data_IF_382806001874
#
_entry.id   IF_382806001874
#
_cell.length_a   1.000
_cell.length_b   1.000
_cell.length_c   1.000
_cell.angle_alpha   90.00
_cell.angle_beta   90.00
_cell.angle_gamma   90.00
#
_symmetry.space_group_name_H-M   'P 1'
#
loop_
_entity.id
_entity.type
_entity.pdbx_description
1 polymer ?
#
# COMPACT_ATOMS: atom_id res chain seq x y z
N UNK A 1 -26.17 14.40 -3.29
CA UNK A 1 -26.54 14.33 -4.71
C UNK A 1 -25.64 14.05 -6.07
N UNK A 2 -25.76 13.03 -7.22
CA UNK A 2 -24.92 12.84 -7.94
C UNK A 2 -23.31 14.51 -8.35
N UNK A 3 -23.92 15.58 -8.28
CA UNK A 3 -23.01 16.82 -8.49
C UNK A 3 -22.42 16.79 -7.19
N UNK A 4 -22.69 16.53 -5.86
CA UNK A 4 -21.77 16.86 -5.02
C UNK A 4 -20.76 15.78 -4.45
N UNK A 5 -21.34 14.74 -5.31
CA UNK A 5 -20.44 13.59 -4.87
C UNK A 5 -19.03 14.02 -6.39
N UNK A 6 -19.32 14.56 -7.51
CA UNK A 6 -18.27 14.74 -8.41
C UNK A 6 -17.85 15.97 -8.30
N UNK A 7 -18.01 17.17 -7.50
CA UNK A 7 -17.42 18.20 -6.99
C UNK A 7 -16.68 17.81 -5.85
N UNK A 8 -16.70 17.15 -4.90
CA UNK A 8 -15.62 16.01 -3.57
C UNK A 8 -14.96 15.36 -4.65
N UNK A 9 -14.95 14.31 -5.87
CA UNK A 9 -13.99 13.83 -6.45
C UNK A 9 -13.08 14.70 -7.03
N UNK A 10 -13.64 15.94 -7.84
CA UNK A 10 -13.02 17.13 -8.75
C UNK A 10 -11.88 18.20 -7.81
N UNK A 11 -12.61 18.07 -6.41
CA UNK A 11 -11.34 18.55 -5.47
C UNK A 11 -10.43 17.65 -4.84
N UNK A 12 -10.04 16.77 -5.50
CA UNK A 12 -8.47 15.56 -5.41
C UNK A 12 -7.47 16.07 -5.97
N UNK A 13 -6.61 15.51 -6.09
CA UNK A 13 -5.03 15.89 -7.01
C UNK A 13 -5.62 14.69 -8.22
N UNK A 14 -5.62 15.64 -9.17
CA UNK A 14 -6.07 14.83 -10.43
C UNK A 14 -4.43 14.12 -11.17
N UNK A 15 -4.68 12.95 -11.22
CA UNK A 15 -3.70 11.82 -11.77
C UNK A 15 -3.81 11.62 -13.24
N UNK A 16 -4.66 12.55 -14.01
CA UNK A 16 -4.84 12.21 -15.06
C UNK A 16 -5.71 10.92 -15.82
N UNK A 17 -5.99 11.17 -16.80
CA UNK A 17 -7.15 9.70 -17.17
C UNK A 17 -8.27 9.78 -16.96
N UNK A 18 -9.05 11.06 -15.97
CA UNK A 18 -10.16 10.94 -15.41
C UNK A 18 -9.86 10.66 -14.02
N UNK A 19 -8.57 10.27 -13.84
CA UNK A 19 -8.86 9.67 -12.08
C UNK A 19 -8.21 10.91 -11.39
N UNK A 20 -8.62 11.26 -10.33
CA UNK A 20 -8.34 11.79 -9.09
C UNK A 20 -7.89 11.08 -7.69
N UNK A 21 -6.98 11.60 -7.04
CA UNK A 21 -6.29 10.76 -5.55
C UNK A 21 -7.21 11.58 -4.71
N UNK A 22 -7.47 11.15 -3.12
CA UNK A 22 -8.12 11.91 -2.16
C UNK A 22 -7.66 11.72 -0.93
N UNK A 23 -7.08 12.72 0.00
CA UNK A 23 -6.80 12.12 1.31
C UNK A 23 -7.92 11.57 2.19
N UNK A 24 -8.75 12.70 2.00
CA UNK A 24 -10.26 12.50 2.58
C UNK A 24 -11.26 11.12 1.68
N UNK A 25 -12.06 10.41 2.37
CA UNK A 25 -12.71 9.69 1.22
C UNK A 25 -13.88 10.70 1.06
N UNK A 26 -14.95 10.35 -0.13
CA UNK A 26 -16.00 11.24 -0.92
C UNK A 26 -17.26 10.66 0.18
N UNK A 27 -18.04 12.02 0.71
CA UNK A 27 -18.92 11.95 1.87
C UNK A 27 -19.96 11.74 1.54
N UNK A 28 -21.15 10.39 1.72
CA UNK A 28 -22.17 10.33 1.17
C UNK A 28 -23.25 10.81 2.41
N UNK A 29 -23.18 10.14 3.85
CA UNK A 29 -23.83 10.42 5.08
C UNK A 29 -22.41 10.35 5.82
N UNK A 30 -22.32 10.99 7.30
CA UNK A 30 -22.03 10.74 8.30
C UNK A 30 -20.06 10.94 8.21
N UNK A 31 -19.50 12.05 8.88
CA UNK A 31 -18.11 12.11 8.44
C UNK A 31 -16.98 12.22 9.58
N UNK A 32 -15.48 11.54 9.41
CA UNK A 32 -14.67 11.11 10.07
C UNK A 32 -13.93 9.73 9.64
N UNK A 33 -13.26 9.57 9.53
CA UNK A 33 -12.30 8.12 8.21
C UNK A 33 -10.91 7.78 9.42
N UNK A 34 -11.39 7.88 10.42
CA UNK A 34 -10.27 7.84 11.25
C UNK A 34 -10.14 5.04 11.07
N UNK A 35 -11.17 4.89 11.05
CA UNK A 35 -11.40 3.56 10.77
C UNK A 35 -10.88 3.24 9.49
N UNK A 36 -11.15 3.86 8.84
CA UNK A 36 -10.58 3.56 7.23
C UNK A 36 -8.99 4.23 7.02
N UNK A 37 -8.69 4.95 7.73
CA UNK A 37 -7.23 5.49 7.55
C UNK A 37 -6.43 4.50 8.49
N UNK A 38 -6.49 4.10 9.42
CA UNK A 38 -5.75 3.05 10.32
C UNK A 38 -5.85 1.78 10.01
N UNK A 39 -7.09 1.80 9.41
CA UNK A 39 -6.77 0.05 8.46
C UNK A 39 -6.19 0.22 7.05
N UNK A 40 -5.67 1.37 6.31
CA UNK A 40 -5.09 1.27 5.72
C UNK A 40 -3.44 1.38 6.25
N UNK A 41 -3.50 2.01 7.01
CA UNK A 41 -1.93 1.70 7.49
C UNK A 41 -1.55 0.67 8.16
N UNK A 42 -2.68 0.04 8.66
CA UNK A 42 -2.77 -1.28 9.13
C UNK A 42 -1.86 -1.85 7.86
N UNK A 43 -2.17 -2.26 7.05
CA UNK A 43 -2.44 -2.83 5.26
C UNK A 43 -1.16 -2.40 5.00
N UNK A 44 -1.00 -1.21 5.03
CA UNK A 44 0.46 -0.64 4.40
C UNK A 44 1.84 -1.20 5.58
N UNK A 45 1.54 -1.10 6.55
CA UNK A 45 2.57 -2.01 7.77
C UNK A 45 2.63 -3.47 7.74
N UNK A 46 1.65 -4.04 7.57
CA UNK A 46 1.31 -5.77 7.16
C UNK A 46 2.37 -5.86 5.84
N UNK A 47 2.24 -5.16 4.97
CA UNK A 47 2.66 -5.19 3.60
C UNK A 47 4.22 -4.70 3.86
N UNK A 48 5.06 -3.80 4.56
CA UNK A 48 6.10 -2.94 4.99
C UNK A 48 6.77 -4.20 5.08
N UNK A 49 6.16 -4.90 6.21
CA UNK A 49 7.08 -6.23 7.03
C UNK A 49 6.99 -7.69 6.43
N UNK A 50 6.19 -7.70 5.04
CA UNK A 50 6.20 -8.74 4.13
C UNK A 50 7.14 -8.06 3.13
N UNK A 51 7.53 -7.18 2.79
CA UNK A 51 7.98 -6.92 1.77
C UNK A 51 9.94 -6.41 2.50
N UNK A 52 9.74 -6.49 3.74
CA UNK A 52 11.52 -5.21 4.17
C UNK A 52 11.58 -4.17 3.89
N UNK A 53 10.15 -3.47 3.60
CA UNK A 53 10.00 -2.51 3.12
C UNK A 53 9.98 -0.94 4.27
N UNK A 54 11.03 -0.60 4.46
CA UNK A 54 11.23 0.25 5.95
C UNK A 54 10.44 1.40 5.75
N UNK A 55 10.65 2.37 4.05
CA UNK A 55 10.07 3.44 3.84
C UNK A 55 8.47 3.08 3.91
N UNK A 56 7.88 2.17 3.48
CA UNK A 56 6.75 2.06 3.82
C UNK A 56 6.21 1.77 5.13
N UNK A 57 7.17 0.89 6.24
CA UNK A 57 6.75 0.77 7.81
C UNK A 57 6.64 2.58 8.16
N UNK A 58 7.68 3.42 8.02
CA UNK A 58 8.07 4.70 8.17
C UNK A 58 6.72 5.65 7.93
N UNK A 59 6.31 5.28 6.87
CA UNK A 59 5.05 5.95 6.18
C UNK A 59 3.77 5.86 7.15
N UNK A 60 3.54 4.09 7.45
CA UNK A 60 2.49 3.62 8.67
C UNK A 60 2.63 4.50 9.69
N UNK A 61 3.65 4.45 10.00
CA UNK A 61 4.21 5.34 11.49
C UNK A 61 3.88 6.84 11.42
N UNK A 62 3.94 7.61 10.35
CA UNK A 62 3.38 9.10 9.98
C UNK A 62 1.86 8.95 10.24
N UNK A 63 1.22 7.68 9.61
CA UNK A 63 -0.29 7.49 9.86
C UNK A 63 -0.74 7.65 11.61
N UNK A 64 0.45 7.06 11.98
CA UNK A 64 -0.07 6.70 13.74
C UNK A 64 0.22 8.21 13.97
N UNK A 65 1.31 8.87 13.84
CA UNK A 65 1.18 10.31 14.50
C UNK A 65 0.43 10.94 14.17
N UNK A 66 -0.42 11.15 12.96
CA UNK A 66 -1.43 11.86 12.67
C UNK A 66 -2.43 12.58 14.06
N UNK A 67 -2.65 10.83 14.49
CA UNK A 67 -4.01 10.80 15.52
C UNK A 67 -3.07 11.38 16.82
N UNK A 68 -1.93 11.09 16.59
CA UNK A 68 -1.63 11.96 18.70
C UNK A 68 -0.74 13.16 18.60
N UNK A 69 -0.71 13.88 17.02
CA UNK A 69 -0.76 15.36 17.26
C UNK A 69 0.09 16.31 15.55
N UNK A 70 0.60 14.72 14.77
CA UNK A 70 1.65 15.13 14.10
C UNK A 70 0.29 15.89 12.52
N UNK A 71 -0.34 16.70 12.85
CA UNK A 71 -1.69 16.94 11.78
C UNK A 71 -1.68 18.81 12.50
N UNK A 72 -2.47 19.33 11.26
CA UNK A 72 -2.67 20.62 11.13
C UNK A 72 -3.18 21.36 12.35
N UNK A 73 -3.78 20.62 13.19
CA UNK A 73 -4.49 21.54 14.70
C UNK A 73 -3.31 21.21 15.35
N UNK A 74 -2.23 20.54 15.50
CA UNK A 74 -1.14 20.50 16.62
C UNK A 74 -1.83 19.60 17.79
N UNK A 75 -3.13 18.82 17.53
CA UNK A 75 -3.51 18.40 18.62
C UNK A 75 -4.01 16.47 18.61
N UNK A 76 -3.81 16.28 19.84
CA UNK A 76 -4.08 14.55 19.86
C UNK A 76 -5.14 14.34 19.61
N UNK A 77 -5.71 13.68 18.66
CA UNK A 77 -7.20 13.56 18.56
C UNK A 77 -7.61 12.04 19.22
N UNK A 78 -6.70 11.30 20.35
CA UNK A 78 -6.87 10.86 21.25
C UNK A 78 -6.97 11.27 22.58
N UNK A 79 -8.53 10.79 23.74
CA UNK A 79 -8.92 11.62 24.32
C UNK A 79 -8.01 10.82 25.57
N UNK A 80 -6.92 12.10 26.35
CA UNK A 80 -6.41 11.68 27.87
C UNK A 80 -4.80 11.26 27.47
N UNK A 81 -4.65 10.84 25.62
CA UNK A 81 -3.03 10.93 25.43
C UNK A 81 -2.26 11.89 24.07
N UNK A 82 -1.23 12.02 24.58
CA UNK A 82 -1.10 13.59 24.09
C UNK A 82 -0.63 14.06 24.77
N UNK A 83 -1.02 15.60 23.59
CA UNK A 83 -1.38 16.79 24.55
C UNK A 83 -3.01 17.33 23.68
N UNK A 84 -3.39 19.01 23.93
CA UNK A 84 -4.29 19.52 23.25
C UNK A 84 -5.41 18.59 23.44
N UNK A 85 -5.63 17.28 23.50
CA UNK A 85 -7.01 16.69 23.35
C UNK A 85 -8.30 17.23 23.81
N UNK A 86 -9.19 17.03 22.84
CA UNK A 86 -10.60 17.83 22.98
C UNK A 86 -11.31 16.80 23.55
N UNK A 87 -12.63 16.83 24.61
CA UNK A 87 -13.29 16.49 24.69
C UNK A 87 -14.61 15.35 23.35
N UNK A 88 -14.54 14.62 23.39
CA UNK A 88 -15.12 13.46 22.59
C UNK A 88 -16.56 13.15 22.69
N UNK A 89 -17.62 12.86 21.98
CA UNK A 89 -18.91 12.22 22.11
C UNK A 89 -18.87 10.80 22.34
N UNK A 90 -19.42 10.96 23.52
CA UNK A 90 -19.88 9.77 24.39
C UNK A 90 -21.44 9.87 24.64
N UNK A 91 -22.67 9.02 24.45
CA UNK A 91 -23.76 9.59 25.15
C UNK A 91 -23.74 9.08 26.62
N UNK A 92 -22.84 8.11 26.80
CA UNK A 92 -23.63 8.14 28.45
C UNK A 92 -22.61 7.28 29.20
N UNK A 93 -21.17 7.06 28.52
CA UNK A 93 -20.10 6.69 29.17
C UNK A 93 -19.03 7.44 29.66
N UNK A 94 -19.58 8.64 29.78
CA UNK A 94 -18.64 9.79 30.04
C UNK A 94 -17.54 9.62 29.29
N UNK A 95 -16.31 10.19 29.83
CA UNK A 95 -14.94 10.11 29.19
C UNK A 95 -13.56 9.18 29.25
N UNK A 96 -13.23 8.46 28.09
CA UNK A 96 -12.41 7.49 28.04
C UNK A 96 -11.33 7.74 27.61
N UNK A 97 -10.17 7.30 28.50
CA UNK A 97 -8.63 7.60 28.24
C UNK A 97 -8.29 6.42 27.16
N UNK A 98 -7.97 7.22 25.90
CA UNK A 98 -7.26 6.30 24.86
C UNK A 98 -8.52 6.28 23.70
N UNK A 99 -9.98 6.26 24.02
CA UNK A 99 -10.91 6.38 22.74
C UNK A 99 -10.51 7.06 21.41
N UNK A 100 -10.71 6.72 20.60
CA UNK A 100 -10.76 7.37 19.43
C UNK A 100 -12.05 7.52 18.89
N UNK A 101 -12.59 9.19 17.76
CA UNK A 101 -13.54 9.08 17.61
C UNK A 101 -13.44 8.78 16.00
N UNK A 102 -14.69 8.67 15.64
CA UNK A 102 -15.00 8.16 13.76
C UNK A 102 -13.92 8.98 13.19
N UNK A 103 -13.25 10.02 13.59
CA UNK A 103 -12.24 10.81 13.07
C UNK A 103 -12.63 11.88 12.49
N UNK A 104 -11.42 12.65 11.78
CA UNK A 104 -11.39 14.24 11.35
C UNK A 104 -12.03 14.11 9.61
N UNK A 105 -12.47 15.07 9.77
CA UNK A 105 -13.27 15.13 8.43
C UNK A 105 -12.92 16.02 7.09
N UNK A 106 -13.34 16.28 6.09
CA UNK A 106 -13.05 17.54 5.35
C UNK A 106 -13.44 18.37 5.02
N UNK A 107 -12.68 19.48 4.90
CA UNK A 107 -13.53 20.70 5.27
C UNK A 107 -14.51 21.26 3.64
N UNK A 108 -15.68 21.00 3.95
CA UNK A 108 -16.98 21.00 3.11
C UNK A 108 -17.17 19.98 2.03
N UNK A 109 -16.29 20.03 0.46
CA UNK A 109 -15.90 19.39 -0.76
C UNK A 109 -14.60 19.35 -0.70
N UNK A 110 -13.79 20.32 -0.36
CA UNK A 110 -12.19 20.02 -0.45
C UNK A 110 -11.60 18.79 -0.12
N UNK A 111 -10.70 18.99 -0.15
CA UNK A 111 -9.55 17.77 0.29
C UNK A 111 -8.76 17.79 1.56
N UNK A 112 -9.17 19.12 2.41
CA UNK A 112 -8.84 19.72 3.61
C UNK A 112 -9.18 19.01 4.70
N UNK A 113 -8.42 19.00 5.50
CA UNK A 113 -8.85 18.50 6.81
C UNK A 113 -9.64 19.54 7.75
N UNK A 114 -10.34 19.30 8.23
CA UNK A 114 -11.49 19.83 9.35
C UNK A 114 -11.71 19.31 10.42
N UNK A 115 -11.32 20.10 11.79
CA UNK A 115 -11.71 19.27 12.78
C UNK A 115 -12.08 20.74 13.82
N UNK A 116 -13.52 20.83 13.94
CA UNK A 116 -13.88 22.20 14.87
C UNK A 116 -14.29 21.87 16.30
N UNK A 117 -14.28 22.32 17.42
CA UNK A 117 -14.19 22.72 18.59
C UNK A 117 -16.16 22.22 18.98
N UNK A 118 -16.92 21.95 18.17
CA UNK A 118 -18.12 21.84 18.26
C UNK A 118 -18.07 19.68 19.12
N UNK A 119 -18.24 19.58 19.85
CA UNK A 119 -18.78 17.88 20.07
C UNK A 119 -19.87 17.59 19.86
N UNK A 120 -20.41 16.54 18.86
CA UNK A 120 -20.82 15.97 17.90
C UNK A 120 -21.06 14.43 17.73
N UNK A 121 -21.69 14.31 17.39
CA UNK A 121 -22.60 12.56 17.49
C UNK A 121 -21.55 12.03 15.78
N UNK A 122 -20.85 12.89 14.86
CA UNK A 122 -20.57 12.65 13.50
C UNK A 122 -19.30 12.12 13.72
N UNK A 123 -18.36 13.28 13.78
CA UNK A 123 -16.93 13.18 13.55
C UNK A 123 -16.34 12.86 15.16
N UNK A 124 -16.97 13.02 16.36
CA UNK A 124 -16.47 13.31 17.59
C UNK A 124 -17.12 11.99 18.10
N UNK A 125 -18.07 11.29 17.50
CA UNK A 125 -18.41 10.26 18.49
C UNK A 125 -17.76 9.14 18.53
N UNK A 126 -17.10 8.49 20.05
CA UNK A 126 -16.37 7.40 20.25
C UNK A 126 -16.93 6.54 19.41
N UNK A 127 -16.07 5.46 18.95
CA UNK A 127 -16.32 4.13 18.10
C UNK A 127 -14.93 3.35 18.68
N UNK A 128 -15.40 2.32 18.61
CA UNK A 128 -14.76 0.69 19.07
C UNK A 128 -13.92 0.93 17.96
N UNK A 129 -13.84 1.01 16.91
CA UNK A 129 -13.61 0.24 15.73
C UNK A 129 -12.01 0.95 15.10
N UNK A 130 -11.60 2.37 15.35
CA UNK A 130 -10.52 3.19 15.45
C UNK A 130 -9.68 2.79 16.42
N UNK A 131 -10.26 2.80 17.88
CA UNK A 131 -9.17 2.65 19.28
C UNK A 131 -8.57 1.11 18.38
N UNK A 132 -10.00 0.10 17.91
CA UNK A 132 -8.73 -1.44 17.89
C UNK A 132 -7.87 -1.46 16.57
N UNK A 133 -7.82 -0.57 15.64
CA UNK A 133 -6.97 -0.55 14.62
C UNK A 133 -5.75 0.13 14.97
N UNK A 134 -6.01 1.06 15.88
CA UNK A 134 -4.97 2.04 16.63
C UNK A 134 -3.56 1.01 17.11
N UNK A 135 -4.05 0.06 17.60
CA UNK A 135 -3.76 -0.91 19.14
C UNK A 135 -3.46 -2.07 17.55
N UNK A 136 -4.16 -2.80 16.89
CA UNK A 136 -3.89 -3.70 15.93
C UNK A 136 -2.30 -2.97 15.11
N UNK A 137 -2.10 -1.76 14.63
CA UNK A 137 -1.31 -1.15 13.64
C UNK A 137 -0.07 -0.83 14.75
N UNK A 138 0.08 -0.34 16.10
CA UNK A 138 0.91 -0.41 17.05
C UNK A 138 1.91 -1.96 17.40
N UNK A 139 0.91 -2.83 17.10
CA UNK A 139 2.01 -4.30 17.19
C UNK A 139 2.92 -4.42 16.13
N UNK A 140 2.42 -3.74 14.53
CA UNK A 140 3.46 -3.77 13.45
C UNK A 140 4.07 -2.97 13.78
N UNK A 141 4.10 -1.67 14.30
CA UNK A 141 5.00 -0.64 14.63
C UNK A 141 6.20 -0.91 15.64
N UNK A 142 5.73 -1.74 17.06
CA UNK A 142 6.49 -1.74 17.99
C UNK A 142 7.75 -2.92 17.42
N UNK A 143 7.71 -3.63 16.20
CA UNK A 143 8.43 -4.46 15.75
C UNK A 143 9.25 -3.90 14.61
N UNK A 144 10.68 -3.90 15.01
CA UNK A 144 11.42 -3.82 13.51
C UNK A 144 10.96 -4.56 11.99
N UNK A 145 10.84 -3.72 11.25
CA UNK A 145 11.19 -4.41 9.86
C UNK A 145 12.43 -4.82 9.75
N UNK A 146 11.76 -6.75 9.59
CA UNK A 146 13.29 -7.52 9.81
C UNK A 146 13.91 -7.17 8.18
N UNK A 147 15.14 -7.10 8.23
CA UNK A 147 15.59 -7.46 6.78
C UNK A 147 15.28 -8.27 6.15
N UNK A 148 14.68 -8.52 4.91
CA UNK A 148 14.05 -9.20 3.94
C UNK A 148 15.10 -11.04 4.51
N UNK A 149 14.53 -11.89 5.37
CA UNK A 149 15.25 -12.61 5.61
C UNK A 149 16.35 -13.67 5.06
N UNK A 150 17.81 -13.46 4.73
CA UNK A 150 18.66 -14.52 3.75
C UNK A 150 18.06 -16.06 4.57
N UNK A 151 17.22 -16.92 4.08
CA UNK A 151 16.68 -17.63 4.38
C UNK A 151 18.45 -18.98 4.64
N UNK A 152 18.11 -19.22 5.86
CA UNK A 152 18.43 -20.23 6.54
C UNK A 152 17.32 -20.87 6.82
N UNK A 153 16.58 -21.93 5.77
CA UNK A 153 16.34 -23.14 6.20
C UNK A 153 16.09 -24.20 4.49
N UNK A 154 16.48 -24.90 4.62
CA UNK A 154 16.97 -26.42 4.22
C UNK A 154 16.34 -26.08 2.10
N UNK A 155 17.23 -25.51 1.65
CA UNK A 155 17.67 -25.34 0.27
C UNK A 155 19.63 -26.21 0.59
N UNK A 156 19.88 -27.47 -0.38
CA UNK A 156 21.09 -27.81 -0.22
C UNK A 156 21.82 -26.59 -0.14
N UNK A 157 23.14 -26.75 0.72
CA UNK A 157 23.82 -26.01 1.19
C UNK A 157 24.97 -25.05 0.14
N UNK A 158 24.28 -25.53 -1.25
CA UNK A 158 25.10 -25.61 -2.44
C UNK A 158 24.53 -24.24 -3.62
N UNK A 159 23.46 -24.09 -3.81
CA UNK A 159 22.74 -23.56 -4.53
C UNK A 159 22.29 -22.02 -4.31
N UNK A 160 23.52 -21.43 -4.66
CA UNK A 160 23.40 -19.93 -4.46
C UNK A 160 22.40 -19.54 -5.90
N UNK A 161 21.28 -19.19 -5.56
CA UNK A 161 20.78 -18.59 -6.66
C UNK A 161 20.93 -16.90 -6.81
N UNK A 162 20.99 -16.51 -7.68
CA UNK A 162 20.67 -15.29 -8.17
C UNK A 162 19.86 -14.32 -8.99
N UNK A 163 19.21 -13.65 -9.28
CA UNK A 163 17.90 -13.74 -10.49
C UNK A 163 17.62 -12.25 -10.64
N UNK A 164 17.89 -11.86 -11.45
CA UNK A 164 16.64 -10.44 -11.96
C UNK A 164 15.55 -10.82 -12.80
N UNK A 165 14.04 -9.52 -12.73
CA UNK A 165 13.39 -9.69 -13.81
C UNK A 165 13.33 -8.34 -14.13
N UNK A 166 12.77 -8.28 -15.43
CA UNK A 166 12.26 -7.33 -16.28
C UNK A 166 11.33 -7.76 -17.01
N UNK A 167 10.64 -6.71 -17.62
CA UNK A 167 9.24 -6.79 -18.52
C UNK A 167 9.48 -5.38 -19.33
N UNK A 168 8.50 -5.95 -20.49
CA UNK A 168 8.44 -4.92 -22.00
C UNK A 168 6.86 -5.00 -22.06
N UNK A 169 6.13 -3.76 -22.09
CA UNK A 169 4.60 -3.61 -22.45
C UNK A 169 4.36 -3.02 -24.13
N UNK A 170 4.10 -3.49 -24.82
CA UNK A 170 3.73 -3.10 -26.44
C UNK A 170 2.38 -2.64 -26.45
N UNK A 171 2.52 -1.39 -27.49
CA UNK A 171 1.30 -0.39 -27.14
C UNK A 171 0.03 -1.03 -27.40
N UNK A 172 -0.04 -2.37 -27.71
CA UNK A 172 -0.99 -3.12 -28.18
C UNK A 172 -1.06 -3.96 -26.93
N UNK A 173 -0.38 -3.77 -25.60
CA UNK A 173 -1.00 -4.91 -24.72
C UNK A 173 -0.32 -5.94 -24.46
N UNK A 174 0.76 -6.31 -25.27
CA UNK A 174 1.30 -7.87 -24.77
C UNK A 174 2.34 -7.24 -24.03
N UNK A 175 2.99 -8.10 -23.18
CA UNK A 175 3.68 -8.30 -22.34
C UNK A 175 4.28 -9.26 -22.24
N UNK A 176 6.11 -9.29 -22.16
CA UNK A 176 7.30 -9.91 -22.16
C UNK A 176 7.82 -9.75 -20.95
N UNK A 177 7.80 -10.97 -19.78
CA UNK A 177 8.57 -11.07 -18.65
C UNK A 177 9.59 -12.08 -18.54
N UNK A 178 11.05 -11.41 -18.81
CA UNK A 178 12.05 -11.59 -18.63
C UNK A 178 12.91 -11.93 -17.40
N UNK A 179 13.28 -13.31 -17.24
CA UNK A 179 14.17 -13.84 -15.82
C UNK A 179 15.74 -13.68 -16.57
N UNK A 180 16.68 -13.42 -15.78
CA UNK A 180 17.97 -13.80 -15.83
C UNK A 180 18.44 -14.47 -14.73
N UNK A 181 18.67 -15.39 -14.56
CA UNK A 181 19.26 -16.37 -13.29
C UNK A 181 20.41 -17.35 -12.90
N UNK A 182 21.56 -16.79 -12.64
CA UNK A 182 22.68 -17.11 -12.17
C UNK A 182 22.77 -18.15 -10.79
N UNK A 183 23.40 -19.38 -10.62
CA UNK A 183 23.65 -20.23 -9.58
C UNK A 183 23.72 -21.74 -9.63
N UNK A 184 23.23 -22.69 -9.21
CA UNK A 184 23.47 -24.21 -9.09
C UNK A 184 22.41 -24.74 -9.25
N UNK A 185 22.35 -25.82 -9.79
CA UNK A 185 20.78 -26.96 -9.53
C UNK A 185 19.84 -26.17 -9.88
N UNK A 186 18.60 -27.11 -9.94
CA UNK A 186 17.15 -26.73 -10.53
C UNK A 186 16.49 -25.48 -9.42
N UNK A 187 16.01 -25.13 -10.42
CA UNK A 187 14.87 -24.02 -9.78
C UNK A 187 14.06 -23.55 -10.54
N UNK A 188 12.76 -23.13 -9.75
CA UNK A 188 11.25 -23.48 -9.79
C UNK A 188 11.15 -21.94 -10.34
N UNK A 189 10.62 -21.43 -10.74
CA UNK A 189 10.00 -19.89 -10.99
C UNK A 189 8.02 -19.93 -11.30
N UNK A 190 7.52 -19.57 -10.34
CA UNK A 190 6.19 -19.55 -10.35
C UNK A 190 5.70 -17.82 -10.48
N UNK A 191 5.14 -17.65 -11.64
CA UNK A 191 4.43 -15.91 -11.67
C UNK A 191 3.33 -16.51 -11.25
N UNK A 192 2.78 -15.13 -10.50
CA UNK A 192 1.85 -14.67 -10.09
C UNK A 192 0.89 -13.75 -10.86
N UNK A 193 0.36 -13.14 -11.49
CA UNK A 193 -0.66 -12.12 -11.64
C UNK A 193 -1.44 -11.28 -11.82
N UNK A 194 -1.47 -10.07 -12.03
CA UNK A 194 -3.06 -9.17 -11.80
C UNK A 194 -3.05 -8.08 -13.19
N UNK A 195 -4.17 -8.90 -14.19
CA UNK A 195 -4.68 -7.78 -15.34
C UNK A 195 -3.81 -8.56 -16.42
N UNK A 196 -3.22 -9.83 -15.92
CA UNK A 196 -2.24 -10.56 -17.43
C UNK A 196 -3.25 -11.82 -17.94
N UNK A 197 -3.21 -12.20 -18.88
CA UNK A 197 -3.62 -13.99 -19.28
C UNK A 197 -2.19 -14.05 -20.07
N UNK A 198 -1.78 -15.30 -19.60
CA UNK A 198 -0.64 -15.66 -20.79
C UNK A 198 -0.17 -17.24 -20.21
N UNK A 199 0.76 -17.44 -20.99
CA UNK A 199 1.64 -18.41 -20.24
C UNK A 199 1.78 -19.45 -19.39
N UNK A 200 1.80 -20.63 -18.89
CA UNK A 200 2.44 -21.60 -17.96
C UNK A 200 2.99 -20.57 -16.52
N UNK A 201 2.09 -20.66 -15.79
CA UNK A 201 2.42 -20.08 -14.48
C UNK A 201 4.08 -20.47 -13.76
N UNK A 202 4.49 -21.42 -13.89
CA UNK A 202 5.59 -22.00 -13.89
C UNK A 202 6.90 -22.68 -14.55
N UNK A 203 7.73 -22.33 -14.28
CA UNK A 203 8.98 -22.65 -15.10
C UNK A 203 10.42 -22.76 -14.66
N UNK A 204 10.94 -24.59 -14.80
CA UNK A 204 12.01 -24.65 -14.29
C UNK A 204 13.32 -24.57 -14.76
N UNK A 205 14.17 -23.83 -14.26
CA UNK A 205 15.77 -24.03 -14.93
C UNK A 205 16.59 -24.54 -14.50
N UNK A 206 17.28 -25.17 -15.01
CA UNK A 206 18.63 -25.57 -14.14
C UNK A 206 20.19 -24.94 -14.64
N UNK A 207 20.95 -24.68 -13.37
CA UNK A 207 21.94 -23.54 -13.74
C UNK A 207 23.26 -24.39 -13.08
N UNK A 208 23.74 -23.80 -14.09
CA UNK A 208 25.53 -24.29 -13.84
C UNK A 208 26.02 -23.07 -13.08
N UNK A 209 27.01 -23.50 -12.31
CA UNK A 209 27.88 -22.43 -11.57
C UNK A 209 29.26 -21.88 -12.71
N UNK A 210 28.84 -20.47 -12.71
CA UNK A 210 28.91 -18.84 -13.54
C UNK A 210 28.40 -19.09 -14.82
N UNK A 211 27.41 -19.56 -15.11
CA UNK A 211 26.29 -20.05 -16.50
C UNK A 211 25.22 -18.86 -16.11
N UNK A 212 25.02 -17.77 -16.76
CA UNK A 212 23.35 -17.27 -16.51
C UNK A 212 22.20 -18.09 -17.64
N UNK A 213 21.29 -18.24 -17.38
CA UNK A 213 20.06 -19.09 -17.73
C UNK A 213 19.20 -17.70 -17.86
N UNK A 214 18.49 -17.99 -19.04
CA UNK A 214 16.92 -16.89 -18.96
C UNK A 214 15.90 -17.71 -19.07
N UNK A 215 14.77 -17.40 -18.87
CA UNK A 215 13.54 -17.69 -19.11
C UNK A 215 12.64 -16.53 -19.73
N UNK A 216 11.68 -16.58 -20.30
CA UNK A 216 10.64 -15.90 -20.62
C UNK A 216 9.02 -16.23 -20.59
N UNK A 217 8.26 -15.32 -20.09
CA UNK A 217 6.85 -15.46 -20.30
C UNK A 217 6.42 -14.25 -21.07
N UNK A 218 5.21 -15.04 -22.00
CA UNK A 218 4.90 -14.25 -22.46
C UNK A 218 2.97 -14.29 -22.11
N UNK A 219 2.60 -12.80 -22.05
CA UNK A 219 1.29 -12.51 -21.44
C UNK A 219 0.58 -11.16 -22.41
N UNK A 220 -0.58 -11.47 -22.14
CA UNK A 220 -1.44 -9.95 -23.02
C UNK A 220 -1.99 -9.27 -21.14
N UNK A 221 -2.21 -8.26 -21.71
CA UNK A 221 -3.21 -7.44 -20.66
C UNK A 221 -4.71 -7.79 -20.90
N UNK A 222 -5.21 -8.32 -19.57
CA UNK A 222 -6.77 -8.43 -19.82
C UNK A 222 -7.93 -7.48 -20.07
N UNK A 223 -7.20 -5.91 -19.69
CA UNK A 223 -7.79 -5.12 -19.27
C UNK A 223 -6.55 -3.63 -20.15
N UNK A 224 -7.32 -3.20 -20.52
CA UNK A 224 -5.95 -1.99 -21.49
C UNK A 224 -5.95 -0.87 -21.06
N UNK A 225 -7.35 -0.76 -19.70
CA UNK A 225 -7.42 0.28 -19.34
C UNK A 225 -7.29 0.39 -17.64
N UNK A 226 -6.06 -0.60 -17.49
CA UNK A 226 -5.85 -0.82 -15.98
C UNK A 226 -4.81 -0.87 -16.15
N UNK A 227 -3.62 -0.63 -15.59
CA UNK A 227 -2.16 -1.45 -14.65
C UNK A 227 -2.01 -3.00 -14.80
N UNK A 228 -1.61 -3.22 -14.78
CA UNK A 228 -0.66 -5.05 -14.83
C UNK A 228 0.20 -5.34 -13.63
N UNK A 229 0.52 -6.80 -12.94
CA UNK A 229 1.37 -6.73 -11.58
C UNK A 229 2.07 -7.86 -12.27
N UNK A 230 3.35 -8.15 -11.55
CA UNK A 230 3.63 -9.99 -12.42
C UNK A 230 4.51 -10.16 -11.05
N UNK A 231 4.25 -10.93 -10.21
CA UNK A 231 5.29 -11.31 -9.07
C UNK A 231 5.85 -13.22 -9.44
N UNK A 232 7.18 -12.68 -9.39
CA UNK A 232 7.67 -14.31 -9.81
C UNK A 232 8.42 -14.63 -8.54
N UNK A 233 8.23 -15.88 -8.35
CA UNK A 233 8.12 -16.22 -6.79
C UNK A 233 9.64 -17.81 -7.55
N UNK A 234 10.80 -17.48 -6.58
CA UNK A 234 11.65 -18.65 -6.85
C UNK A 234 11.43 -19.33 -6.18
N UNK A 235 11.00 -20.85 -5.97
CA UNK A 235 10.86 -22.21 -5.69
C UNK A 235 10.12 -21.87 -4.36
N UNK A 236 9.22 -21.09 -4.32
CA UNK A 236 7.93 -20.89 -3.56
C UNK A 236 8.50 -20.31 -2.63
N UNK A 237 9.42 -19.63 -2.16
CA UNK A 237 10.29 -18.68 -1.02
C UNK A 237 9.69 -17.01 -2.20
N UNK A 238 8.84 -16.65 -1.12
CA UNK A 238 7.96 -15.32 -1.41
C UNK A 238 8.66 -14.36 -1.06
N UNK A 239 9.79 -14.22 -0.58
CA UNK A 239 10.46 -13.71 0.79
C UNK A 239 11.78 -12.95 -0.60
N UNK A 240 11.93 -14.22 -1.53
CA UNK A 240 13.27 -14.07 -2.46
C UNK A 240 12.62 -13.40 -3.80
N UNK A 241 11.13 -12.92 -4.10
CA UNK A 241 10.47 -12.94 -4.86
C UNK A 241 10.45 -11.60 -5.65
N UNK A 242 10.35 -11.37 -6.99
CA UNK A 242 10.85 -9.69 -7.82
C UNK A 242 9.35 -9.52 -8.61
N UNK A 243 9.38 -8.57 -8.61
CA UNK A 243 8.00 -7.48 -9.14
C UNK A 243 8.28 -7.23 -9.90
N UNK A 244 7.74 -6.65 -11.04
CA UNK A 244 7.44 -6.11 -12.31
C UNK A 244 5.69 -5.60 -12.56
N UNK A 245 5.80 -4.43 -13.01
CA UNK A 245 4.34 -3.82 -13.20
C UNK A 245 4.50 -2.70 -14.51
N UNK A 246 3.46 -2.24 -14.98
CA UNK A 246 3.20 -1.91 -16.32
C UNK A 246 1.91 -0.94 -16.58
N UNK A 247 1.83 -0.36 -17.45
CA UNK A 247 0.55 0.31 -18.01
C UNK A 247 0.75 0.55 -19.39
N UNK A 248 -0.46 0.55 -20.38
CA UNK A 248 -0.12 1.17 -21.48
C UNK A 248 0.24 2.63 -21.44
N UNK A 249 1.05 3.63 -22.59
CA UNK A 249 1.98 4.56 -22.25
C UNK A 249 0.99 5.99 -22.20
N UNK A 250 -0.32 5.81 -22.17
CA UNK A 250 -1.74 6.62 -22.10
C UNK A 250 -2.03 7.07 -20.90
N UNK A 251 -1.30 5.71 -19.86
CA UNK A 251 -1.64 6.00 -18.33
C UNK A 251 -0.14 6.62 -17.73
N UNK A 252 1.05 6.42 -18.13
CA UNK A 252 1.88 6.76 -17.72
C UNK A 252 2.33 8.73 -17.52
N UNK A 253 2.35 9.01 -16.51
CA UNK A 253 2.13 10.89 -16.42
C UNK A 253 3.93 10.56 -16.83
N UNK A 254 3.92 12.37 -17.91
CA UNK A 254 4.81 12.61 -18.37
C UNK A 254 5.68 13.11 -17.54
N UNK A 255 6.13 13.16 -16.04
CA UNK A 255 6.54 14.03 -15.49
C UNK A 255 8.03 13.19 -14.33
N UNK A 256 8.05 12.07 -15.56
CA UNK A 256 9.40 11.32 -14.68
C UNK A 256 10.46 11.34 -15.31
N UNK A 257 10.93 12.20 -16.26
CA UNK A 257 11.79 12.54 -17.48
C UNK A 257 13.03 13.76 -16.92
N UNK A 258 12.44 14.49 -15.54
CA UNK A 258 13.29 15.66 -15.36
C UNK A 258 13.68 15.16 -13.56
N UNK A 259 14.55 14.48 -13.36
CA UNK A 259 15.14 14.90 -11.95
C UNK A 259 16.62 13.87 -12.14
N UNK A 260 17.63 14.40 -12.92
CA UNK A 260 18.81 14.27 -13.41
C UNK A 260 19.53 15.70 -13.84
N UNK A 261 20.07 16.92 -13.17
CA UNK A 261 20.55 17.28 -12.84
C UNK A 261 21.17 18.50 -11.55
#
# INVERSE_FOLDING_TARGET
TREAFRDQVLNGMPMGGGYYLKAFPVWFARRGNYGLLLSQAKALSAAAHLRGDKDAAELAQVQAQWIVGRNPFVQSTMYGEGYDWAQQYSVSSGDIVGSLPVGMQSRGVTDLPYWPSQNTYVYKEVWVHPSSRWLWLMEDLSRPVAAPARSQMASDPGAKLDFNVSAATSEKGEVTIDIGATGSGAHTFTIRVENLAGDQPARTLTLRPGERRAAQWKARMSSTTAPWVAVVVPDGDVRRRREVFGALPKFVSPSRVAASR
#
